data_IF_352642011702
#
_entry.id   IF_352642011702
#
_cell.length_a   1.000
_cell.length_b   1.000
_cell.length_c   1.000
_cell.angle_alpha   90.00
_cell.angle_beta   90.00
_cell.angle_gamma   90.00
#
_symmetry.space_group_name_H-M   'P 1'
#
loop_
_entity.id
_entity.type
_entity.pdbx_description
1 polymer ?
#
# COMPACT_ATOMS: atom_id res chain seq x y z
N UNK A 1 0.63 8.26 8.98
CA UNK A 1 1.71 7.86 8.37
C UNK A 1 1.58 6.84 7.65
N UNK A 2 1.05 7.20 6.15
CA UNK A 2 0.94 5.99 5.44
C UNK A 2 2.26 5.36 4.82
N UNK A 3 2.53 3.98 5.53
CA UNK A 3 3.59 3.54 5.01
C UNK A 3 4.04 3.17 3.63
N UNK A 4 3.03 3.22 2.61
CA UNK A 4 3.21 2.57 1.29
C UNK A 4 2.63 3.27 0.16
N UNK A 5 2.84 4.63 0.29
CA UNK A 5 1.95 5.95 -1.10
C UNK A 5 0.82 5.66 -1.22
N UNK A 6 0.02 4.86 -0.34
CA UNK A 6 -1.12 4.68 -1.23
C UNK A 6 -1.85 5.79 -1.12
N UNK A 7 -1.31 6.90 -0.68
CA UNK A 7 -2.23 8.03 0.07
C UNK A 7 -2.26 9.01 -1.07
N UNK A 8 -0.83 8.58 -1.71
CA UNK A 8 -0.28 9.50 -2.79
C UNK A 8 -1.36 9.05 -3.70
N UNK A 9 -1.43 7.30 -4.18
CA UNK A 9 -2.09 7.18 -5.25
C UNK A 9 -3.74 7.45 -5.33
N UNK A 10 -4.36 7.62 -3.81
CA UNK A 10 -5.28 7.91 -4.18
C UNK A 10 -5.92 9.54 -4.93
N UNK A 11 -5.14 10.63 -3.59
CA UNK A 11 -5.13 11.37 -4.62
C UNK A 11 -4.60 12.07 -5.92
N UNK A 12 -3.75 11.10 -6.55
CA UNK A 12 -3.66 11.43 -7.82
C UNK A 12 -5.01 10.73 -8.81
N UNK A 13 -5.91 10.07 -7.84
CA UNK A 13 -7.00 9.62 -8.61
C UNK A 13 -8.35 10.96 -8.16
N UNK A 14 -8.05 11.24 -7.19
CA UNK A 14 -8.74 12.36 -6.75
C UNK A 14 -8.25 13.72 -6.43
N UNK A 15 -8.45 14.46 -7.51
CA UNK A 15 -8.08 16.21 -7.45
C UNK A 15 -8.63 17.28 -6.83
N UNK A 16 -9.50 16.58 -5.32
CA UNK A 16 -10.39 17.23 -4.71
C UNK A 16 -9.99 18.25 -3.55
N UNK A 17 -10.17 19.30 -2.96
CA UNK A 17 -9.35 20.05 -1.84
C UNK A 17 -9.71 19.47 -0.60
N UNK A 18 -10.42 18.09 -0.54
CA UNK A 18 -10.89 17.66 0.51
C UNK A 18 -9.93 15.87 0.37
N UNK A 19 -9.36 15.77 -0.50
CA UNK A 19 -8.55 14.41 -0.92
C UNK A 19 -8.18 13.78 0.55
N UNK A 20 -7.49 14.40 1.34
CA UNK A 20 -7.09 14.13 2.58
C UNK A 20 -7.48 13.55 3.41
N UNK A 21 -8.57 14.41 4.09
CA UNK A 21 -9.68 14.11 4.92
C UNK A 21 -10.57 12.87 4.40
N UNK A 22 -10.76 12.40 3.25
CA UNK A 22 -11.52 11.52 2.51
C UNK A 22 -10.53 10.49 2.58
N UNK A 23 -9.50 10.84 2.25
CA UNK A 23 -8.24 9.17 2.78
C UNK A 23 -8.21 9.04 4.00
N UNK A 24 -8.18 9.92 4.94
CA UNK A 24 -7.78 9.97 6.47
C UNK A 24 -8.98 9.21 6.76
N UNK A 25 -10.18 9.04 6.22
CA UNK A 25 -11.56 8.29 6.30
C UNK A 25 -11.82 6.98 6.26
N UNK A 26 -11.32 6.62 4.51
CA UNK A 26 -11.54 5.73 4.20
C UNK A 26 -10.62 4.63 4.42
N UNK A 27 -9.02 5.05 4.68
CA UNK A 27 -7.99 4.12 5.44
C UNK A 27 -8.30 2.99 6.41
N UNK A 28 -8.76 3.34 7.04
CA UNK A 28 -8.54 2.09 8.46
C UNK A 28 -9.72 1.11 8.04
N UNK A 29 -10.45 1.54 6.67
CA UNK A 29 -11.54 0.20 6.13
C UNK A 29 -10.71 -0.19 4.51
N UNK A 30 -10.18 0.05 4.28
CA UNK A 30 -9.26 -0.15 2.88
C UNK A 30 -8.37 -1.71 3.39
N UNK A 31 -9.11 -2.60 3.17
CA UNK A 31 -8.94 -3.69 2.73
C UNK A 31 -7.52 -4.13 1.51
N UNK A 32 -6.06 -3.89 2.95
CA UNK A 32 -4.57 -4.46 1.93
C UNK A 32 -5.61 -6.00 1.80
N UNK A 33 -5.25 -6.12 0.40
CA UNK A 33 -4.74 -7.58 -0.23
C UNK A 33 -3.74 -7.51 -0.91
N UNK A 34 -2.56 -7.96 -0.21
CA UNK A 34 -1.26 -8.20 -0.64
C UNK A 34 -1.05 -9.82 -1.07
N UNK A 35 -0.61 -9.93 -2.63
CA UNK A 35 -0.18 -11.24 -2.85
C UNK A 35 1.23 -11.16 -2.69
N UNK A 36 1.99 -12.21 -2.20
CA UNK A 36 3.27 -12.26 -1.78
C UNK A 36 3.40 -12.99 -2.84
N UNK A 37 4.53 -13.51 -3.94
CA UNK A 37 4.96 -14.58 -4.72
C UNK A 37 6.41 -14.28 -4.18
N UNK A 38 6.67 -15.66 -3.25
CA UNK A 38 8.14 -15.98 -2.42
C UNK A 38 8.51 -16.86 -3.97
N UNK A 39 9.53 -17.12 -4.29
CA UNK A 39 10.02 -18.00 -5.01
C UNK A 39 11.72 -18.18 -4.09
N UNK A 40 11.73 -19.60 -3.85
CA UNK A 40 12.91 -19.58 -2.92
C UNK A 40 13.76 -20.47 -3.99
N UNK A 41 14.97 -19.78 -4.64
CA UNK A 41 15.91 -20.45 -5.75
C UNK A 41 16.93 -21.71 -4.88
N UNK A 42 16.79 -21.59 -3.58
CA UNK A 42 17.94 -22.19 -3.18
C UNK A 42 18.04 -22.01 -1.64
N UNK A 43 18.21 -23.13 -0.53
CA UNK A 43 18.84 -22.57 0.86
C UNK A 43 20.50 -22.10 1.05
N UNK A 44 21.06 -21.71 -0.35
CA UNK A 44 22.13 -21.15 -0.21
C UNK A 44 23.28 -21.21 0.75
N UNK A 45 23.35 -23.13 1.22
CA UNK A 45 24.35 -23.60 2.25
C UNK A 45 25.64 -23.42 1.81
N UNK A 46 25.99 -22.12 2.53
CA UNK A 46 27.37 -21.95 2.87
C UNK A 46 28.15 -22.80 3.71
N UNK A 47 29.08 -23.37 2.90
CA UNK A 47 30.55 -24.67 3.44
C UNK A 47 31.16 -23.90 3.15
#
# INVERSE_FOLDING_TARGET
MDPVGFGLRYRAMHADEQEWEDWKAAYPDAGIRADVQVTLEGSGLID
#
